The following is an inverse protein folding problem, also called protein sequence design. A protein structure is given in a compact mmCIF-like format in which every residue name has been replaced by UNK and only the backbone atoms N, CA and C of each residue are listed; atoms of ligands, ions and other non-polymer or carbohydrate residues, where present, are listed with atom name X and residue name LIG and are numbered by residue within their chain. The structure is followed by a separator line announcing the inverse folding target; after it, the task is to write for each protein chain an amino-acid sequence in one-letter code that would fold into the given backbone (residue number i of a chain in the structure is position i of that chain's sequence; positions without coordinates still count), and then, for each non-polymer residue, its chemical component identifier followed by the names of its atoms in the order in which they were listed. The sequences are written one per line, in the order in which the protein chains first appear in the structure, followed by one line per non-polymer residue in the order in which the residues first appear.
data_IF_255741984369
#
_entry.id   IF_255741984369
#
_cell.length_a   1.000
_cell.length_b   1.000
_cell.length_c   1.000
_cell.angle_alpha   90.00
_cell.angle_beta   90.00
_cell.angle_gamma   90.00
#
_symmetry.space_group_name_H-M   'P 1'
#
loop_
_entity.id
_entity.type
_entity.pdbx_description
1 polymer ?
#
# COMPACT_ATOMS: atom_id res chain seq x y z
N UNK A 1 24.24 3.84 2.23
CA UNK A 1 23.50 4.31 3.00
C UNK A 1 23.47 3.22 4.52
N UNK A 2 24.08 1.80 4.78
CA UNK A 2 24.12 1.46 6.01
C UNK A 2 25.30 2.68 7.05
N UNK A 3 26.10 3.16 6.78
CA UNK A 3 27.10 3.90 7.07
C UNK A 3 26.62 5.05 8.39
N UNK A 4 25.60 5.43 7.42
CA UNK A 4 24.60 6.51 7.79
C UNK A 4 23.78 6.20 8.91
N UNK A 5 23.24 5.19 8.77
CA UNK A 5 22.13 4.10 9.72
C UNK A 5 23.07 3.82 10.74
N UNK A 6 23.63 3.49 10.62
CA UNK A 6 24.89 3.09 12.09
C UNK A 6 25.57 4.48 12.70
N UNK A 7 25.54 5.09 11.91
CA UNK A 7 25.57 6.75 12.97
C UNK A 7 24.77 7.56 13.97
N UNK A 8 23.08 7.37 13.41
CA UNK A 8 22.18 7.44 13.98
C UNK A 8 22.48 6.83 15.13
N UNK A 9 21.19 8.00 16.44
CA UNK A 9 21.45 7.39 17.97
C UNK A 9 20.24 6.44 17.91
N UNK A 10 20.39 5.36 18.43
CA UNK A 10 19.00 4.58 18.69
C UNK A 10 18.24 5.19 20.03
N UNK A 11 16.82 4.95 19.84
CA UNK A 11 15.97 4.68 18.63
C UNK A 11 15.68 5.34 17.68
N UNK A 12 15.66 4.79 16.17
CA UNK A 12 15.99 5.90 15.08
C UNK A 12 14.82 5.44 14.32
N UNK A 13 13.62 6.05 13.64
CA UNK A 13 13.19 5.51 12.45
C UNK A 13 13.75 6.68 11.25
N UNK A 14 13.69 5.52 10.10
CA UNK A 14 14.60 5.90 9.01
C UNK A 14 13.47 5.49 8.05
N UNK A 15 13.57 6.61 6.72
CA UNK A 15 12.45 6.62 5.73
C UNK A 15 13.66 6.53 4.04
N UNK A 16 13.73 5.85 3.37
CA UNK A 16 14.06 5.37 2.21
C UNK A 16 13.47 5.46 1.25
N UNK A 17 13.50 6.79 0.46
CA UNK A 17 12.83 6.69 -0.62
C UNK A 17 13.57 6.07 -1.83
N UNK A 18 13.59 4.91 -2.67
CA UNK A 18 14.15 4.69 -3.85
C UNK A 18 13.80 5.24 -5.15
N UNK A 19 14.78 5.40 -6.11
CA UNK A 19 14.34 5.83 -7.78
C UNK A 19 14.40 5.24 -8.62
N UNK A 20 15.17 4.10 -8.85
CA UNK A 20 15.76 3.63 -10.40
C UNK A 20 14.36 2.69 -11.09
N UNK A 21 13.26 2.46 -10.35
CA UNK A 21 11.95 2.17 -10.71
C UNK A 21 10.75 3.39 -10.89
N UNK A 22 11.13 4.51 -11.72
CA UNK A 22 10.47 5.73 -12.31
C UNK A 22 10.03 5.87 -13.67
N UNK A 23 8.90 6.11 -13.80
CA UNK A 23 8.35 6.40 -15.08
C UNK A 23 9.17 7.38 -15.82
N UNK A 24 9.59 7.48 -17.31
CA UNK A 24 9.04 6.56 -18.34
C UNK A 24 9.02 5.22 -18.84
N UNK A 25 10.17 4.88 -17.65
CA UNK A 25 10.59 3.37 -18.03
C UNK A 25 11.32 3.67 -19.81
N UNK A 26 11.99 4.50 -20.54
CA UNK A 26 12.27 4.65 -21.64
C UNK A 26 13.77 4.22 -21.92
N UNK A 27 14.30 3.80 -21.13
CA UNK A 27 15.51 2.91 -21.18
C UNK A 27 15.74 2.52 -19.42
N UNK A 28 16.70 1.60 -19.69
CA UNK A 28 17.43 0.83 -18.59
C UNK A 28 19.16 0.53 -18.78
N UNK A 29 19.97 0.49 -18.09
CA UNK A 29 21.30 0.59 -18.29
C UNK A 29 21.61 -0.95 -18.43
N UNK A 30 22.08 -1.40 -20.01
CA UNK A 30 22.24 -2.82 -20.19
C UNK A 30 23.35 -3.24 -19.18
N UNK A 31 24.22 -3.07 -18.43
CA UNK A 31 24.96 -3.62 -17.42
C UNK A 31 23.72 -4.14 -16.58
N UNK A 32 22.96 -3.52 -16.48
CA UNK A 32 21.62 -4.22 -15.35
C UNK A 32 21.18 -4.97 -16.22
N UNK A 33 20.17 -4.82 -16.91
CA UNK A 33 19.44 -6.47 -17.91
C UNK A 33 20.50 -7.33 -17.67
N UNK A 34 19.19 -8.20 -17.01
CA UNK A 34 19.63 -9.32 -17.07
C UNK A 34 18.98 -10.60 -16.43
N UNK A 35 17.58 -10.58 -17.23
CA UNK A 35 16.57 -11.28 -17.66
C UNK A 35 16.56 -11.07 -19.10
N UNK A 36 15.72 -12.54 -19.78
CA UNK A 36 15.25 -12.55 -20.56
C UNK A 36 13.43 -11.97 -20.51
N UNK A 37 13.89 -10.99 -21.44
CA UNK A 37 11.85 -10.13 -21.19
C UNK A 37 11.00 -10.51 -22.51
N UNK A 38 11.73 -11.51 -23.51
CA UNK A 38 11.58 -11.71 -24.33
C UNK A 38 9.29 -11.45 -24.21
N UNK A 39 8.68 -11.06 -25.48
CA UNK A 39 8.78 -10.30 -26.11
C UNK A 39 8.76 -9.03 -25.84
N UNK A 40 9.29 -8.67 -24.86
CA UNK A 40 8.97 -7.35 -23.62
C UNK A 40 10.39 -6.41 -24.15
N UNK A 41 10.83 -6.66 -25.36
CA UNK A 41 12.76 -6.20 -25.37
C UNK A 41 12.71 -4.87 -25.83
N UNK A 42 13.13 -3.82 -25.35
CA UNK A 42 13.08 -2.44 -25.56
C UNK A 42 12.11 -1.54 -25.23
N UNK A 43 11.07 -1.98 -24.94
CA UNK A 43 9.78 -1.68 -24.64
C UNK A 43 9.58 -1.17 -22.94
N UNK A 44 8.94 -0.39 -22.79
CA UNK A 44 8.88 0.42 -21.31
C UNK A 44 9.13 -0.46 -20.44
N UNK A 45 8.06 -1.90 -20.32
CA UNK A 45 7.51 -2.39 -20.15
C UNK A 45 8.37 -3.99 -19.33
N UNK A 46 9.33 -4.02 -20.28
CA UNK A 46 10.89 -5.24 -20.33
C UNK A 46 11.61 -4.04 -19.53
N UNK A 47 11.77 -2.38 -19.21
CA UNK A 47 12.97 -1.89 -18.59
C UNK A 47 12.03 -1.70 -16.93
N UNK A 48 11.12 -1.97 -16.64
CA UNK A 48 10.45 -2.12 -15.51
C UNK A 48 10.41 -3.12 -15.00
N UNK A 49 10.45 -4.73 -16.08
CA UNK A 49 10.90 -5.78 -15.65
C UNK A 49 12.79 -5.50 -14.85
N UNK A 50 13.43 -4.89 -15.84
CA UNK A 50 14.59 -5.16 -15.43
C UNK A 50 14.72 -4.00 -13.98
N UNK A 51 14.38 -3.04 -13.96
CA UNK A 51 14.05 -2.02 -12.86
C UNK A 51 13.63 -2.72 -11.62
N UNK A 52 12.70 -3.52 -11.84
CA UNK A 52 12.59 -4.22 -10.73
C UNK A 52 13.16 -5.76 -10.30
N UNK A 53 13.79 -6.24 -11.07
CA UNK A 53 15.03 -7.29 -10.68
C UNK A 53 16.21 -6.17 -10.02
N UNK A 54 16.15 -5.14 -10.41
CA UNK A 54 17.57 -4.47 -9.89
C UNK A 54 17.34 -4.19 -8.86
N UNK A 55 15.87 -3.77 -8.46
CA UNK A 55 15.42 -3.20 -6.94
C UNK A 55 15.74 -4.49 -6.31
N UNK A 56 15.21 -5.96 -6.57
CA UNK A 56 15.51 -6.88 -5.68
C UNK A 56 16.80 -7.24 -5.31
N UNK A 57 17.68 -7.05 -5.96
CA UNK A 57 18.96 -7.14 -6.10
C UNK A 57 19.60 -6.29 -4.95
N UNK A 58 19.38 -4.85 -5.40
CA UNK A 58 19.83 -3.89 -4.67
C UNK A 58 19.29 -4.14 -3.31
N UNK A 59 18.31 -4.08 -2.83
CA UNK A 59 17.11 -4.87 -1.61
C UNK A 59 18.10 -5.77 -0.70
N UNK A 60 18.29 -7.16 -1.49
CA UNK A 60 18.97 -8.13 -0.95
C UNK A 60 20.48 -7.62 -0.22
N UNK A 61 20.87 -6.86 -1.28
CA UNK A 61 22.32 -6.22 -0.56
C UNK A 61 22.27 -5.56 0.44
N UNK A 62 20.60 -4.28 0.65
CA UNK A 62 21.14 -3.20 1.70
C UNK A 62 20.65 -4.32 2.77
N UNK A 63 20.19 -5.32 3.22
CA UNK A 63 19.72 -6.41 4.14
C UNK A 63 20.77 -6.88 4.43
N UNK A 64 21.60 -7.55 3.49
CA UNK A 64 22.89 -8.14 4.10
C UNK A 64 23.81 -7.30 4.45
N UNK A 65 23.69 -6.29 4.29
CA UNK A 65 24.51 -5.02 4.48
C UNK A 65 24.27 -4.63 6.07
N UNK A 66 22.65 -4.21 6.53
CA UNK A 66 22.68 -4.73 7.76
C UNK A 66 22.91 -5.80 8.22
N UNK A 67 22.52 -6.69 7.97
CA UNK A 67 22.93 -7.78 8.74
C UNK A 67 24.07 -8.20 8.84
N UNK A 68 24.98 -8.04 8.32
CA UNK A 68 26.83 -8.07 8.78
C UNK A 68 27.13 -7.16 9.72
N UNK A 69 26.39 -5.28 9.93
CA UNK A 69 26.73 -4.76 10.44
C UNK A 69 25.93 -4.56 11.73
N UNK A 70 25.43 -6.19 11.77
CA UNK A 70 24.56 -6.33 13.08
C UNK A 70 23.50 -5.58 13.25
N UNK A 71 22.78 -4.41 12.11
CA UNK A 71 22.02 -3.57 12.83
C UNK A 71 20.50 -4.34 12.27
N UNK A 72 20.59 -5.22 11.65
CA UNK A 72 19.02 -6.06 11.23
C UNK A 72 18.46 -7.05 12.80
N UNK A 73 19.38 -7.20 13.40
CA UNK A 73 18.84 -8.24 15.02
C UNK A 73 17.94 -7.36 15.39
N UNK A 74 18.24 -5.84 14.96
CA UNK A 74 17.46 -5.18 16.41
C UNK A 74 16.50 -4.17 15.55
N UNK A 75 15.86 -4.25 14.22
CA UNK A 75 15.44 -3.25 13.44
C UNK A 75 14.35 -4.15 13.07
N UNK A 76 13.55 -3.23 12.78
CA UNK A 76 12.08 -4.07 12.41
C UNK A 76 12.21 -2.86 10.47
N UNK A 77 11.96 -3.82 9.70
CA UNK A 77 12.17 -3.40 8.64
C UNK A 77 11.20 -3.80 7.83
N UNK A 78 10.08 -2.43 6.79
CA UNK A 78 9.15 -2.28 6.24
C UNK A 78 9.34 -1.43 4.53
N UNK A 79 9.07 -2.92 4.08
CA UNK A 79 8.66 -2.45 2.09
C UNK A 79 7.45 -2.55 2.03
N UNK A 80 7.27 -1.26 0.98
CA UNK A 80 6.32 -1.21 0.46
C UNK A 80 6.28 0.10 -0.57
N UNK A 81 5.47 -0.58 -1.32
CA UNK A 81 5.09 0.31 -2.78
C UNK A 81 4.54 1.24 -2.20
N UNK A 82 4.76 2.27 -2.93
CA UNK A 82 3.87 3.79 -3.16
C UNK A 82 2.67 4.11 -3.94
N UNK A 83 3.01 3.37 -5.09
CA UNK A 83 1.95 3.30 -5.96
C UNK A 83 1.67 2.36 -7.09
N UNK A 84 0.91 2.21 -7.91
CA UNK A 84 0.88 1.17 -9.47
C UNK A 84 1.82 1.85 -10.21
N UNK A 85 3.13 0.85 -11.24
CA UNK A 85 3.47 1.17 -12.08
C UNK A 85 3.10 2.17 -13.49
N UNK A 86 1.15 2.26 -13.02
CA UNK A 86 0.69 3.35 -14.29
C UNK A 86 0.94 2.96 -15.61
N UNK A 87 1.40 1.62 -16.15
CA UNK A 87 1.21 1.35 -17.19
C UNK A 87 -0.81 1.09 -17.47
N UNK A 88 -0.65 1.82 -19.05
CA UNK A 88 -2.27 1.71 -19.47
C UNK A 88 -2.86 0.04 -20.08
N UNK A 89 -3.79 -0.28 -19.45
CA UNK A 89 -4.70 -1.46 -19.66
C UNK A 89 -4.16 -1.70 -21.37
N UNK A 90 -3.78 -2.81 -22.10
CA UNK A 90 -3.79 -3.25 -22.97
C UNK A 90 -4.36 -4.89 -22.66
N UNK A 91 -4.71 -5.76 -23.60
CA UNK A 91 -5.21 -6.81 -23.97
C UNK A 91 -3.51 -7.70 -23.80
N UNK A 92 -2.67 -6.89 -24.15
CA UNK A 92 -1.53 -8.18 -24.52
C UNK A 92 -0.77 -7.74 -23.43
N UNK A 93 -0.77 -6.67 -22.29
CA UNK A 93 -0.26 -6.82 -20.84
C UNK A 93 -0.71 -7.30 -20.12
N UNK A 94 -2.51 -7.38 -20.36
CA UNK A 94 -3.34 -7.85 -19.42
C UNK A 94 -3.15 -9.80 -19.40
N UNK A 95 -3.34 -9.98 -20.90
CA UNK A 95 -3.09 -11.43 -20.62
C UNK A 95 -1.64 -12.12 -20.19
N UNK A 96 -0.32 -10.91 -20.81
CA UNK A 96 1.25 -11.35 -20.34
C UNK A 96 0.91 -11.26 -18.34
N UNK A 97 0.51 -10.69 -17.93
CA UNK A 97 -0.23 -10.31 -16.46
C UNK A 97 -0.85 -11.18 -15.98
N UNK A 98 -1.43 -12.39 -16.87
CA UNK A 98 -2.40 -13.65 -16.42
C UNK A 98 -4.03 -13.19 -16.05
N UNK A 99 -3.69 -11.41 -16.47
CA UNK A 99 -5.45 -10.86 -16.03
C UNK A 99 -6.11 -11.42 -16.72
N UNK A 100 -7.90 -11.44 -17.11
CA UNK A 100 -8.41 -12.18 -18.37
C UNK A 100 -9.15 -10.45 -18.69
N UNK A 101 -9.51 -10.31 -19.66
CA UNK A 101 -10.04 -9.01 -20.82
C UNK A 101 -11.11 -8.07 -19.61
N UNK A 102 -10.79 -8.35 -18.38
CA UNK A 102 -11.78 -7.10 -17.56
C UNK A 102 -10.96 -6.12 -17.08
N UNK A 103 -11.84 -4.84 -17.14
CA UNK A 103 -11.23 -3.89 -16.48
C UNK A 103 -11.36 -4.24 -14.62
N UNK A 104 -12.05 -4.90 -14.28
CA UNK A 104 -12.08 -5.68 -12.64
C UNK A 104 -10.62 -5.99 -11.97
N UNK A 105 -10.54 -7.01 -12.52
CA UNK A 105 -9.01 -7.75 -12.78
C UNK A 105 -7.61 -6.53 -12.87
N UNK A 106 -7.83 -5.92 -13.83
CA UNK A 106 -6.89 -4.78 -13.90
C UNK A 106 -6.68 -3.74 -12.72
N UNK A 107 -7.75 -3.60 -11.98
CA UNK A 107 -8.33 -2.33 -10.54
C UNK A 107 -7.49 -2.98 -9.81
N UNK A 108 -7.73 -4.59 -9.70
CA UNK A 108 -7.07 -5.52 -8.42
C UNK A 108 -5.79 -5.68 -8.86
N UNK A 109 -4.80 -5.27 -9.78
CA UNK A 109 -3.74 -5.40 -10.07
C UNK A 109 -2.97 -3.94 -9.82
N UNK A 110 -3.64 -3.00 -9.24
CA UNK A 110 -3.07 -1.77 -8.62
C UNK A 110 -2.83 -2.06 -6.89
N UNK A 111 -2.36 -3.08 -6.58
CA UNK A 111 -1.91 -3.19 -5.40
C UNK A 111 -0.43 -3.17 -5.24
N UNK A 112 -0.17 -2.21 -3.99
CA UNK A 112 1.56 -2.63 -4.00
C UNK A 112 1.65 -3.29 -2.75
N UNK A 113 2.96 -4.22 -2.44
CA UNK A 113 3.52 -5.01 -1.53
C UNK A 113 3.35 -4.19 -0.16
N UNK A 114 3.68 -5.06 0.86
CA UNK A 114 3.64 -4.60 2.32
C UNK A 114 4.47 -6.06 3.15
N UNK A 115 5.45 -5.31 2.95
CA UNK A 115 6.36 -6.93 3.96
C UNK A 115 7.03 -6.24 5.16
N UNK A 116 6.59 -6.76 6.00
CA UNK A 116 6.64 -6.03 7.63
C UNK A 116 7.82 -7.32 8.14
N UNK A 117 9.54 -7.09 8.16
CA UNK A 117 10.01 -7.97 8.90
C UNK A 117 10.36 -7.63 10.47
N UNK A 118 9.76 -8.24 11.38
CA UNK A 118 9.90 -7.48 12.57
C UNK A 118 11.29 -8.84 13.47
N UNK A 119 12.46 -8.15 14.03
CA UNK A 119 12.76 -9.33 15.10
C UNK A 119 12.31 -10.58 15.51
N UNK A 120 12.63 -11.21 15.82
CA UNK A 120 12.48 -12.59 16.10
C UNK A 120 11.05 -12.93 16.33
N UNK A 121 10.37 -12.39 15.11
CA UNK A 121 8.24 -12.59 14.83
C UNK A 121 8.88 -13.84 14.16
N UNK A 122 7.20 -15.00 13.94
CA UNK A 122 7.10 -15.27 12.76
C UNK A 122 6.38 -15.23 11.68
N UNK A 123 6.83 -16.05 10.77
CA UNK A 123 6.16 -15.18 9.46
C UNK A 123 4.52 -15.44 9.54
N UNK A 124 3.52 -14.81 8.89
CA UNK A 124 2.47 -14.57 8.76
C UNK A 124 2.05 -14.06 7.77
N UNK A 125 1.19 -14.41 6.93
CA UNK A 125 0.77 -13.69 5.86
C UNK A 125 -1.18 -13.61 6.38
N UNK A 126 -1.13 -11.86 6.58
CA UNK A 126 -2.33 -11.43 6.39
C UNK A 126 -3.06 -11.03 5.32
N UNK A 127 -4.41 -11.43 4.70
CA UNK A 127 -5.21 -11.66 3.57
C UNK A 127 -6.33 -10.44 3.16
N UNK A 128 -6.36 -9.72 4.80
CA UNK A 128 -7.25 -9.06 4.71
C UNK A 128 -6.76 -7.59 3.80
N UNK A 129 -7.57 -6.90 3.20
CA UNK A 129 -7.49 -5.93 2.49
C UNK A 129 -6.65 -4.91 3.52
N UNK A 130 -5.35 -3.72 3.27
CA UNK A 130 -5.01 -3.31 4.30
C UNK A 130 -4.33 -1.95 3.17
N UNK A 131 -4.99 -0.84 3.07
CA UNK A 131 -4.30 0.40 2.68
C UNK A 131 -3.20 1.09 3.28
N UNK A 132 -2.50 2.10 2.67
CA UNK A 132 -1.59 2.96 3.40
C UNK A 132 -1.71 3.65 4.44
N UNK A 133 -3.16 3.94 4.56
CA UNK A 133 -3.09 4.91 5.90
C UNK A 133 -3.36 3.86 6.92
N UNK A 134 -3.09 2.87 6.50
CA UNK A 134 -3.29 1.61 8.17
C UNK A 134 -1.79 1.51 8.59
N UNK A 135 -0.66 1.72 7.54
CA UNK A 135 0.62 1.36 8.13
C UNK A 135 0.97 2.52 9.25
N UNK A 136 0.89 3.66 9.48
CA UNK A 136 1.12 4.18 10.73
C UNK A 136 0.54 3.48 12.31
N UNK A 137 -1.07 3.11 12.01
CA UNK A 137 -1.38 2.90 13.23
C UNK A 137 -0.87 0.94 13.31
N UNK A 138 -0.54 0.69 12.45
CA UNK A 138 -0.43 -0.84 12.60
C UNK A 138 1.48 -1.02 13.11
N UNK A 139 2.20 0.14 12.42
CA UNK A 139 3.59 0.48 12.82
C UNK A 139 3.77 0.99 14.61
N UNK A 140 2.86 1.96 14.40
CA UNK A 140 2.58 2.01 16.60
C UNK A 140 2.32 1.25 17.57
N UNK A 141 1.18 0.26 16.94
CA UNK A 141 0.76 -1.33 17.88
C UNK A 141 1.72 -1.86 17.55
N UNK A 142 2.67 -2.38 16.56
CA UNK A 142 4.20 -2.84 16.91
C UNK A 142 4.76 -3.08 17.65
N UNK A 143 5.17 -1.50 17.73
CA UNK A 143 6.14 -0.86 18.64
C UNK A 143 5.52 -0.71 20.24
N UNK A 144 4.67 -0.74 20.44
CA UNK A 144 3.87 -1.27 21.60
C UNK A 144 3.41 0.48 22.33
N UNK A 145 3.20 1.13 20.95
CA UNK A 145 2.27 2.17 21.42
C UNK A 145 0.51 2.07 20.74
N UNK A 146 -0.49 2.31 21.72
CA UNK A 146 -1.62 2.55 21.60
C UNK A 146 -2.06 3.56 20.39
N UNK A 147 -2.24 3.08 19.68
CA UNK A 147 -2.35 4.03 18.14
C UNK A 147 -4.15 4.78 18.41
N UNK A 148 -5.37 4.08 19.18
CA UNK A 148 -6.33 4.29 19.47
C UNK A 148 -6.50 5.60 19.69
N UNK A 149 -5.49 5.88 20.60
CA UNK A 149 -5.58 7.41 20.93
C UNK A 149 -5.23 8.66 19.91
N UNK A 150 -4.86 7.71 19.14
CA UNK A 150 -4.43 8.98 17.82
C UNK A 150 -5.55 9.26 16.63
N UNK A 151 -5.42 10.25 16.07
CA UNK A 151 -6.19 10.26 15.20
C UNK A 151 -6.38 10.00 13.92
N UNK A 152 -5.81 8.92 13.65
CA UNK A 152 -5.87 7.89 12.51
C UNK A 152 -6.75 7.92 11.34
N UNK A 153 -6.58 7.63 10.52
CA UNK A 153 -7.94 7.62 9.33
C UNK A 153 -7.84 6.21 9.32
N UNK A 154 -6.70 5.16 9.23
CA UNK A 154 -6.46 3.93 8.79
C UNK A 154 -6.82 3.35 9.99
N UNK A 155 -6.68 2.16 10.61
CA UNK A 155 -6.72 0.86 11.17
C UNK A 155 -5.27 0.01 11.75
N UNK A 156 -5.17 -0.48 12.98
CA UNK A 156 -4.36 -1.32 13.63
C UNK A 156 -4.53 -2.57 12.40
N UNK A 157 -3.64 -2.80 11.65
CA UNK A 157 -3.73 -4.15 11.29
C UNK A 157 -3.85 -5.75 11.65
N UNK A 158 -3.22 -5.81 12.85
CA UNK A 158 -2.11 -6.65 13.71
C UNK A 158 -3.61 -7.61 14.20
N UNK A 159 -3.63 -8.79 15.11
CA UNK A 159 -4.25 -9.26 15.65
C UNK A 159 -5.47 -9.51 15.24
N UNK A 160 -6.77 -8.72 15.59
CA UNK A 160 -7.93 -8.69 15.30
C UNK A 160 -8.31 -7.43 14.20
N UNK A 161 -8.08 -7.45 13.12
CA UNK A 161 -7.98 -5.79 12.33
C UNK A 161 -9.94 -6.15 12.27
N UNK A 162 -10.39 -4.96 11.94
CA UNK A 162 -11.41 -4.52 11.98
C UNK A 162 -11.65 -5.19 10.62
N UNK A 163 -13.03 -5.30 9.75
CA UNK A 163 -13.42 -5.42 7.95
C UNK A 163 -13.74 -4.15 7.62
N UNK A 164 -13.77 -2.86 8.32
CA UNK A 164 -14.09 -1.63 7.47
C UNK A 164 -13.57 -1.74 5.92
N UNK A 165 -13.75 -1.13 5.37
CA UNK A 165 -12.94 -0.94 3.67
C UNK A 165 -12.01 0.14 3.72
N UNK A 166 -10.92 -0.71 2.90
CA UNK A 166 -9.91 0.48 2.27
C UNK A 166 -10.35 1.16 1.16
N UNK A 167 -10.36 2.43 1.54
CA UNK A 167 -10.92 3.22 0.74
C UNK A 167 -10.13 4.13 -0.15
N UNK A 168 -10.29 4.14 -1.85
CA UNK A 168 -9.52 4.80 -2.39
C UNK A 168 -9.72 6.39 -2.56
N UNK A 169 -8.89 6.94 -3.10
CA UNK A 169 -9.41 8.65 -3.07
C UNK A 169 -10.61 9.20 -4.20
N UNK A 170 -10.55 8.19 -4.78
CA UNK A 170 -11.62 8.25 -6.11
C UNK A 170 -12.76 7.76 -5.57
N UNK A 171 -13.13 7.63 -4.09
CA UNK A 171 -14.62 7.20 -3.10
C UNK A 171 -14.44 5.63 -3.52
N UNK A 172 -13.63 5.10 -4.60
CA UNK A 172 -13.52 3.41 -4.50
C UNK A 172 -13.26 2.54 -3.43
N UNK A 173 -13.71 1.73 -2.75
CA UNK A 173 -13.28 0.63 -1.63
C UNK A 173 -12.99 -0.69 -2.25
N UNK A 174 -12.05 -1.53 -1.06
CA UNK A 174 -12.19 -2.65 -0.89
C UNK A 174 -12.44 -3.21 0.63
N UNK A 175 -13.20 -3.98 0.62
CA UNK A 175 -13.14 -4.88 1.88
C UNK A 175 -12.78 -6.33 1.81
N UNK A 176 -13.13 -7.03 2.89
CA UNK A 176 -13.00 -8.62 2.89
C UNK A 176 -13.87 -9.32 1.56
N UNK A 177 -15.35 -9.31 1.27
CA UNK A 177 -15.97 -9.08 0.41
C UNK A 177 -16.69 -8.70 -0.84
N UNK A 178 -16.15 -7.13 -0.50
CA UNK A 178 -16.84 -7.04 -1.65
C UNK A 178 -15.77 -5.85 -2.01
N UNK A 179 -15.37 -5.43 -3.31
CA UNK A 179 -14.93 -4.42 -3.85
C UNK A 179 -16.01 -3.50 -5.08
N UNK A 180 -16.27 -2.34 -4.42
CA UNK A 180 -16.93 -1.33 -4.92
C UNK A 180 -16.02 0.05 -5.90
N UNK A 181 -16.42 0.46 -7.13
CA UNK A 181 -15.67 0.47 -7.97
C UNK A 181 -16.77 2.01 -8.39
N UNK A 182 -16.56 3.11 -8.23
CA UNK A 182 -16.79 4.18 -8.83
C UNK A 182 -16.43 4.72 -10.43
N UNK A 183 -17.02 4.30 -11.42
CA UNK A 183 -16.68 4.57 -12.72
C UNK A 183 -17.21 5.74 -13.12
N UNK A 184 -16.99 6.91 -13.70
CA UNK A 184 -17.62 7.83 -14.32
C UNK A 184 -18.48 8.03 -15.11
N UNK A 185 -19.02 8.74 -15.69
CA UNK A 185 -20.32 8.80 -16.09
C UNK A 185 -20.93 8.09 -17.29
N UNK A 186 -19.78 7.32 -17.97
CA UNK A 186 -19.38 6.21 -18.99
C UNK A 186 -19.64 5.02 -18.85
N UNK A 187 -19.33 4.56 -17.53
CA UNK A 187 -18.95 3.07 -16.97
C UNK A 187 -20.20 2.69 -15.87
N UNK A 188 -20.18 3.81 -14.95
CA UNK A 188 -21.26 3.35 -13.77
C UNK A 188 -20.56 3.23 -12.87
N UNK A 189 -21.67 3.04 -11.82
CA UNK A 189 -21.18 2.55 -10.12
C UNK A 189 -20.92 0.94 -10.50
N UNK A 190 -19.97 -0.08 -9.65
CA UNK A 190 -20.12 -1.30 -9.64
C UNK A 190 -19.95 -2.02 -8.45
N UNK A 191 -20.36 -2.73 -8.02
CA UNK A 191 -20.69 -3.76 -6.73
C UNK A 191 -19.83 -5.23 -6.84
N UNK A 192 -18.89 -5.41 -6.55
CA UNK A 192 -18.62 -6.93 -6.68
C UNK A 192 -18.46 -7.64 -5.60
N UNK A 193 -18.27 -9.18 -5.81
CA UNK A 193 -17.95 -10.49 -4.85
C UNK A 193 -16.39 -10.33 -4.91
N UNK A 194 -15.74 -10.32 -4.35
CA UNK A 194 -14.57 -10.46 -4.47
C UNK A 194 -13.69 -11.82 -4.46
N UNK A 195 -14.62 -12.44 -3.70
CA UNK A 195 -14.24 -14.18 -4.17
C UNK A 195 -14.75 -14.63 -5.31
N UNK A 196 -15.56 -14.77 -5.84
CA UNK A 196 -16.30 -15.08 -7.00
C UNK A 196 -16.23 -13.55 -8.49
N UNK A 197 -15.45 -12.79 -8.08
CA UNK A 197 -15.33 -12.06 -8.97
C UNK A 197 -16.73 -11.82 -10.19
N UNK A 198 -17.89 -11.60 -9.57
CA UNK A 198 -18.52 -10.97 -9.89
C UNK A 198 -19.71 -9.92 -10.05
N UNK A 199 -20.73 -9.15 -10.58
CA UNK A 199 -21.39 -8.02 -10.43
C UNK A 199 -22.23 -8.54 -9.81
N UNK A 200 -22.67 -7.99 -8.46
CA UNK A 200 -23.86 -7.93 -7.10
C UNK A 200 -24.45 -6.72 -7.09
N UNK A 201 -25.72 -6.76 -6.46
CA UNK A 201 -26.54 -5.36 -6.61
C UNK A 201 -26.11 -4.52 -5.51
N UNK A 202 -25.98 -3.05 -6.26
CA UNK A 202 -25.08 -2.31 -5.20
C UNK A 202 -25.64 -1.73 -4.04
N UNK A 203 -26.91 -2.55 -3.48
CA UNK A 203 -27.20 -2.56 -2.22
C UNK A 203 -26.44 -3.49 -1.25
N UNK A 204 -25.62 -4.17 -1.74
CA UNK A 204 -24.71 -5.19 -1.15
C UNK A 204 -23.80 -4.59 -0.72
N UNK A 205 -23.13 -3.04 -1.10
CA UNK A 205 -22.07 -2.33 -1.16
C UNK A 205 -22.26 -0.92 0.03
N UNK A 206 -23.94 -1.21 0.21
CA UNK A 206 -24.59 0.39 0.76
C UNK A 206 -23.39 0.52 1.91
N UNK A 207 -23.15 -0.12 2.85
CA UNK A 207 -22.62 0.14 4.25
C UNK A 207 -21.22 0.92 3.73
N UNK A 208 -20.50 -0.46 3.24
CA UNK A 208 -19.34 -0.07 3.05
C UNK A 208 -18.87 1.54 2.17
N UNK A 209 -19.98 1.93 1.20
CA UNK A 209 -19.91 2.86 0.68
C UNK A 209 -19.83 4.11 1.06
N UNK A 210 -21.15 4.06 2.38
CA UNK A 210 -21.54 4.80 3.30
C UNK A 210 -20.22 5.65 4.22
N UNK A 211 -19.50 4.20 4.51
CA UNK A 211 -18.43 4.52 5.17
C UNK A 211 -17.11 5.39 4.32
N UNK A 212 -16.71 4.86 3.02
CA UNK A 212 -16.05 5.50 2.17
C UNK A 212 -16.10 6.58 2.06
N UNK A 213 -17.58 7.26 1.93
CA UNK A 213 -17.65 9.10 1.68
C UNK A 213 -17.56 9.68 2.96
N UNK A 214 -18.00 9.25 4.26
CA UNK A 214 -17.60 9.90 5.54
C UNK A 214 -15.99 9.93 5.51
N UNK A 215 -15.40 9.15 5.04
CA UNK A 215 -14.20 8.53 5.42
C UNK A 215 -13.10 9.85 4.33
N UNK A 216 -13.24 9.91 3.45
CA UNK A 216 -12.96 11.03 2.44
C UNK A 216 -13.27 12.24 2.45
N UNK A 217 -14.59 12.13 2.90
CA UNK A 217 -15.07 13.64 3.83
C UNK A 217 -14.37 14.20 5.21
N UNK A 218 -14.05 13.20 5.86
CA UNK A 218 -13.26 13.36 7.22
C UNK A 218 -11.77 14.17 6.70
N UNK A 219 -11.02 13.19 5.99
CA UNK A 219 -10.00 13.49 5.36
C UNK A 219 -9.75 14.86 4.77
N UNK A 220 -11.09 15.50 3.97
CA UNK A 220 -10.74 16.57 3.25
C UNK A 220 -10.81 17.81 4.01
N UNK A 221 -12.22 17.29 4.99
CA UNK A 221 -12.11 18.81 6.12
C UNK A 221 -10.90 18.91 7.04
N UNK A 222 -10.64 17.55 7.86
CA UNK A 222 -9.15 18.00 8.39
C UNK A 222 -7.61 18.59 7.56
N UNK A 223 -8.01 18.22 6.44
CA UNK A 223 -7.28 19.16 5.41
C UNK A 223 -7.09 20.59 5.12
N UNK A 224 -9.14 20.89 4.74
CA UNK A 224 -8.86 22.01 4.40
C UNK A 224 -8.97 23.10 5.59
N UNK A 225 -9.79 22.63 7.25
CA UNK A 225 -9.65 23.61 7.97
C UNK A 225 -8.87 23.54 9.10
N UNK A 226 -7.49 22.80 8.82
CA UNK A 226 -6.21 22.35 9.73
C UNK A 226 -6.12 22.00 10.64
N UNK A 227 -6.95 20.71 10.74
CA UNK A 227 -8.01 20.17 12.47
C UNK A 227 -6.71 19.32 12.58
N UNK A 228 -5.91 19.20 12.45
CA UNK A 228 -4.73 18.64 12.97
C UNK A 228 -4.52 18.46 14.45
N UNK A 229 -3.93 19.80 14.60
CA UNK A 229 -3.85 20.39 16.29
C UNK A 229 -5.10 20.13 16.90
N UNK A 230 -6.34 20.30 16.58
CA UNK A 230 -7.56 20.23 17.20
C UNK A 230 -7.98 19.01 17.85
N UNK A 231 -7.56 17.80 17.08
CA UNK A 231 -7.64 16.87 17.32
C UNK A 231 -7.17 15.82 17.86
N UNK A 232 -5.79 15.91 18.41
CA UNK A 232 -4.50 15.54 19.17
C UNK A 232 -5.30 15.88 21.00
N UNK A 233 -6.18 17.30 20.97
CA UNK A 233 -6.04 17.88 22.12
C UNK A 233 -7.68 17.64 22.44
N UNK A 234 -8.50 16.97 21.84
CA UNK A 234 -9.96 16.63 21.98
C UNK A 234 -10.12 15.40 22.48
N UNK A 235 -9.95 14.74 24.22
CA UNK A 235 -10.49 13.31 24.56
C UNK A 235 -11.18 12.53 23.87
N UNK A 236 -10.45 10.88 23.92
CA UNK A 236 -11.54 10.93 22.98
C UNK A 236 -13.12 9.88 23.26
N UNK A 237 -13.39 10.62 24.24
CA UNK A 237 -14.92 10.75 25.25
C UNK A 237 -15.59 11.89 25.19
N UNK A 238 -15.09 12.98 24.48
CA UNK A 238 -15.51 14.44 24.30
C UNK A 238 -16.26 14.97 26.09
N UNK A 239 -15.33 14.03 27.23
CA UNK A 239 -15.54 15.13 28.50
C UNK A 239 -14.61 16.49 28.05
N UNK A 240 -15.50 17.53 28.05
CA UNK A 240 -14.66 18.76 28.13
C UNK A 240 -14.38 18.89 29.08
N UNK A 241 -13.13 19.54 29.36
CA UNK A 241 -12.48 20.21 30.56
C UNK A 241 -13.51 21.07 31.13
N UNK A 242 -14.11 21.22 32.13
CA UNK A 242 -14.91 22.20 32.89
C UNK A 242 -14.00 23.37 33.45
#
# INVERSE_FOLDING_TARGET
MVPKLRAEQAPFAAWLITQSLHYPFEAFPDRHQRLDVSPWDQTPFGNYIHGMHYFDRALGEFLAALERDGLLAHTVVVVTGDHSAGFPWTPELAHTLGFGNDLLQWTLAERVPLVIRVPGGQAERIDLPIGQVDLAPTLLALLGVDASALPYAGRNALGTPGTEPVVRRDGSWVDARYLYLLRGRTTGTHCYDRERLDDVPLAECAEGSAFAARAVEMSRRVREFDLQRRLLTVPPDGAARQ
#
